data_IF_354736944393
#
_entry.id   IF_354736944393
#
_cell.length_a   1.000
_cell.length_b   1.000
_cell.length_c   1.000
_cell.angle_alpha   90.00
_cell.angle_beta   90.00
_cell.angle_gamma   90.00
#
_symmetry.space_group_name_H-M   'P 1'
#
loop_
_entity.id
_entity.type
_entity.pdbx_description
1 polymer ?
#
# COMPACT_ATOMS: atom_id res chain seq x y z
N UNK A 1 19.88 37.64 52.81
CA UNK A 1 18.74 37.61 51.71
C UNK A 1 19.26 36.32 51.09
N UNK A 2 18.36 35.57 50.80
CA UNK A 2 18.54 34.52 50.22
C UNK A 2 17.48 34.36 49.01
N UNK A 3 17.88 34.24 47.50
CA UNK A 3 17.23 34.22 46.67
C UNK A 3 16.42 32.85 46.28
N UNK A 4 15.05 32.82 46.11
CA UNK A 4 14.58 30.97 45.83
C UNK A 4 14.59 31.46 44.18
N UNK A 5 15.53 30.62 43.40
CA UNK A 5 14.85 30.92 42.16
C UNK A 5 14.21 29.40 41.72
N UNK A 6 12.05 29.99 40.94
CA UNK A 6 11.48 28.99 40.82
C UNK A 6 11.66 28.89 39.31
N UNK A 7 12.16 27.03 39.02
CA UNK A 7 12.19 27.04 38.08
C UNK A 7 10.44 26.05 37.57
N UNK A 8 10.05 27.23 36.45
CA UNK A 8 8.45 26.75 36.18
C UNK A 8 9.07 25.14 34.67
N UNK A 9 9.08 23.92 35.08
CA UNK A 9 8.88 23.75 34.03
C UNK A 9 7.71 22.85 33.50
N UNK A 10 7.22 23.97 32.13
CA UNK A 10 6.29 23.69 31.36
C UNK A 10 6.80 22.28 30.76
N UNK A 11 6.21 21.24 30.86
CA UNK A 11 5.87 20.17 30.22
C UNK A 11 4.87 20.13 29.18
N UNK A 12 5.75 20.57 28.10
CA UNK A 12 4.62 20.10 26.35
C UNK A 12 4.32 18.97 26.65
N UNK A 13 3.19 18.83 26.78
CA UNK A 13 2.38 17.53 26.39
C UNK A 13 2.14 17.76 25.04
N UNK A 14 3.09 17.32 24.29
CA UNK A 14 2.20 16.67 22.79
C UNK A 14 0.60 15.67 22.94
N UNK A 15 -0.25 16.38 22.66
CA UNK A 15 -1.75 15.91 22.65
C UNK A 15 -1.48 15.22 20.98
N UNK A 16 -1.22 14.40 21.04
CA UNK A 16 -1.59 14.06 19.31
C UNK A 16 -2.62 14.30 18.69
N UNK A 17 -2.77 15.14 18.23
CA UNK A 17 -4.37 15.07 17.54
C UNK A 17 -4.58 13.78 17.43
N UNK A 18 -6.33 13.23 17.51
CA UNK A 18 -6.84 12.03 16.91
C UNK A 18 -7.19 12.72 16.04
N UNK A 19 -6.84 11.92 15.06
CA UNK A 19 -7.71 12.10 13.25
C UNK A 19 -8.95 11.57 13.51
N UNK A 20 -9.69 12.82 13.05
CA UNK A 20 -11.32 13.14 12.85
C UNK A 20 -11.23 12.07 12.09
N UNK A 21 -10.79 10.72 11.08
CA UNK A 21 -11.45 10.16 10.09
C UNK A 21 -10.74 8.37 10.48
N UNK A 22 -11.67 7.90 10.07
CA UNK A 22 -11.19 6.67 10.42
C UNK A 22 -11.16 5.25 8.94
N UNK A 23 -9.59 4.81 8.54
CA UNK A 23 -9.40 4.28 7.22
C UNK A 23 -9.45 3.21 8.08
N UNK A 24 -8.88 2.22 6.99
CA UNK A 24 -8.71 0.93 7.48
C UNK A 24 -7.37 0.07 6.85
N UNK A 25 -6.77 -0.91 7.21
CA UNK A 25 -5.66 -1.25 6.75
C UNK A 25 -5.48 -2.68 6.95
N UNK A 26 -4.84 -3.55 6.06
CA UNK A 26 -4.57 -5.07 6.48
C UNK A 26 -3.34 -5.37 5.95
N UNK A 27 -2.61 -5.93 6.96
CA UNK A 27 -0.65 -6.43 6.62
C UNK A 27 -0.75 -7.81 6.80
N UNK A 28 0.16 -8.44 5.57
CA UNK A 28 0.44 -9.72 5.97
C UNK A 28 1.40 -9.74 7.32
N UNK A 29 1.28 -11.11 8.28
CA UNK A 29 2.45 -11.14 8.93
C UNK A 29 3.65 -11.59 8.34
N UNK A 30 3.84 -12.27 7.63
CA UNK A 30 5.14 -12.80 7.22
C UNK A 30 5.70 -12.02 5.99
N UNK A 31 6.87 -11.42 5.97
CA UNK A 31 7.49 -10.96 4.94
C UNK A 31 7.96 -11.77 3.98
N UNK A 32 8.62 -11.42 2.58
CA UNK A 32 8.32 -12.25 1.48
C UNK A 32 9.84 -11.13 0.91
N UNK A 33 10.32 -11.58 0.24
CA UNK A 33 11.67 -11.09 -0.93
C UNK A 33 11.47 -11.59 -2.28
N UNK A 34 11.29 -10.75 -3.11
CA UNK A 34 10.49 -11.49 -4.58
C UNK A 34 9.82 -12.01 -4.98
N UNK A 35 8.82 -11.96 -5.78
CA UNK A 35 7.64 -12.61 -5.87
C UNK A 35 6.69 -12.02 -7.30
N UNK A 36 5.67 -12.74 -7.56
CA UNK A 36 4.51 -11.81 -7.91
C UNK A 36 3.73 -11.76 -6.93
N UNK A 37 3.24 -10.56 -6.89
CA UNK A 37 2.15 -10.17 -6.03
C UNK A 37 0.35 -9.83 -6.85
N UNK A 38 -0.90 -10.29 -6.76
CA UNK A 38 -1.72 -10.22 -7.21
C UNK A 38 -3.15 -10.09 -6.55
N UNK A 39 -3.64 -8.51 -7.11
CA UNK A 39 -5.14 -8.48 -5.98
C UNK A 39 -6.44 -8.23 -7.18
N UNK A 40 -7.38 -9.04 -7.10
CA UNK A 40 -8.48 -8.00 -7.76
C UNK A 40 -9.23 -7.20 -7.20
N UNK A 41 -9.38 -6.01 -7.13
CA UNK A 41 -9.97 -4.92 -6.04
C UNK A 41 -11.17 -3.90 -7.10
N UNK A 42 -12.11 -3.38 -6.65
CA UNK A 42 -12.23 -2.45 -7.01
C UNK A 42 -12.44 -1.02 -5.91
N UNK A 43 -11.67 0.00 -5.81
CA UNK A 43 -11.21 0.89 -5.38
C UNK A 43 -12.42 2.14 -4.98
N UNK A 44 -12.45 2.78 -4.01
CA UNK A 44 -13.07 3.66 -3.08
C UNK A 44 -13.26 4.83 -4.53
N UNK A 45 -14.23 5.43 -4.78
CA UNK A 45 -14.36 6.43 -5.43
C UNK A 45 -14.87 7.94 -4.49
N UNK A 46 -14.10 8.81 -4.49
CA UNK A 46 -14.08 10.05 -4.40
C UNK A 46 -12.78 10.94 -4.35
N UNK A 47 -12.55 12.60 -4.50
CA UNK A 47 -11.72 13.36 -3.83
C UNK A 47 -11.06 12.88 -2.68
N UNK A 48 -9.64 13.40 -2.75
CA UNK A 48 -9.21 12.64 -1.16
C UNK A 48 -9.19 11.43 -0.54
N UNK A 49 -9.65 10.23 -1.42
CA UNK A 49 -9.04 9.09 -1.14
C UNK A 49 -8.53 8.18 -2.29
N UNK A 50 -7.57 7.54 -1.50
CA UNK A 50 -6.50 6.32 -1.92
C UNK A 50 -6.55 4.94 -1.88
N UNK A 51 -6.65 4.05 -2.67
CA UNK A 51 -6.76 2.39 -1.70
C UNK A 51 -6.12 2.19 -2.29
N UNK A 52 -5.04 1.29 -1.78
CA UNK A 52 -3.64 1.19 -2.25
C UNK A 52 -3.30 -0.63 -2.00
N UNK A 53 -2.82 -1.26 -2.96
CA UNK A 53 -1.57 -2.54 -2.84
C UNK A 53 -0.58 -2.23 -2.83
N UNK A 54 -0.10 -2.58 -2.28
CA UNK A 54 1.78 -2.12 -2.03
C UNK A 54 2.19 -3.51 -1.06
N UNK A 55 3.75 -3.42 -1.30
CA UNK A 55 4.85 -3.59 -0.33
C UNK A 55 5.97 -3.10 0.46
N UNK A 56 5.80 -3.24 1.53
CA UNK A 56 6.77 -2.70 2.43
C UNK A 56 7.96 -3.09 3.32
N UNK A 57 8.42 -2.40 3.30
CA UNK A 57 9.68 -2.65 4.38
C UNK A 57 9.83 -2.40 5.83
N UNK A 58 8.60 -3.43 7.09
CA UNK A 58 8.67 -2.98 8.03
C UNK A 58 9.61 -2.54 8.70
N UNK A 59 11.45 -2.99 8.66
CA UNK A 59 12.31 -2.79 9.02
C UNK A 59 13.20 -1.48 8.68
N UNK A 60 12.29 -0.69 7.64
CA UNK A 60 12.96 0.48 7.16
C UNK A 60 13.49 1.83 8.29
N UNK A 61 14.39 2.23 7.49
CA UNK A 61 14.31 4.00 8.09
C UNK A 61 14.96 4.23 9.68
N UNK A 62 14.99 2.95 10.29
CA UNK A 62 16.00 2.92 11.42
C UNK A 62 17.24 2.09 11.18
N UNK A 63 17.59 0.70 10.22
CA UNK A 63 18.15 0.01 10.14
C UNK A 63 18.11 -0.49 8.97
N UNK A 64 17.59 -0.10 7.91
CA UNK A 64 17.28 -0.70 6.67
C UNK A 64 16.89 0.42 5.58
N UNK A 65 17.30 0.26 4.72
CA UNK A 65 16.27 1.35 3.47
C UNK A 65 15.09 1.34 3.22
N UNK A 66 14.79 2.19 2.76
CA UNK A 66 13.27 2.43 2.66
C UNK A 66 13.03 1.24 1.22
N UNK A 67 12.08 0.40 1.41
CA UNK A 67 11.87 -0.26 0.26
C UNK A 67 10.74 -0.48 -0.14
N UNK A 68 9.50 0.41 -1.21
CA UNK A 68 8.43 -0.04 -1.44
C UNK A 68 7.66 -0.39 -2.35
N UNK A 69 6.74 -0.74 -3.11
CA UNK A 69 6.10 -1.24 -4.44
C UNK A 69 4.79 -1.00 -4.50
N UNK A 70 4.64 0.25 -5.07
CA UNK A 70 2.99 0.52 -4.68
C UNK A 70 1.95 0.27 -6.61
N UNK A 71 0.54 0.13 -6.19
CA UNK A 71 -0.21 0.15 -7.02
C UNK A 71 -0.84 1.06 -5.92
N UNK A 72 -1.40 2.34 -6.86
CA UNK A 72 -1.96 3.26 -5.75
C UNK A 72 -3.22 3.77 -7.08
N UNK A 73 -4.54 3.31 -6.07
CA UNK A 73 -6.00 3.47 -6.93
C UNK A 73 -6.21 4.98 -6.48
N UNK A 74 -6.23 6.52 -6.82
CA UNK A 74 -6.88 7.61 -6.53
C UNK A 74 -8.56 7.63 -6.90
N UNK A 75 -8.94 7.83 -5.52
CA UNK A 75 -10.78 8.37 -5.89
C UNK A 75 -11.03 9.36 -6.56
N UNK A 76 -10.37 10.14 -6.71
CA UNK A 76 -9.98 11.57 -8.18
C UNK A 76 -10.36 11.12 -9.33
N UNK A 77 -9.65 9.87 -9.62
CA UNK A 77 -9.51 9.83 -10.76
C UNK A 77 -9.94 8.41 -11.57
N UNK A 78 -10.81 8.89 -12.96
CA UNK A 78 -11.54 7.53 -13.51
C UNK A 78 -11.21 6.85 -14.08
N UNK A 79 -9.69 7.31 -14.79
CA UNK A 79 -8.97 6.31 -15.89
C UNK A 79 -7.36 5.90 -15.50
N UNK A 80 -7.04 6.37 -14.24
CA UNK A 80 -5.60 6.68 -13.90
C UNK A 80 -5.01 5.49 -12.60
N UNK A 81 -4.04 4.59 -12.90
CA UNK A 81 -3.60 4.10 -12.06
C UNK A 81 -2.04 4.79 -11.86
N UNK A 82 -1.88 5.19 -10.22
CA UNK A 82 -0.54 5.22 -9.80
C UNK A 82 0.56 4.49 -9.55
N UNK A 83 1.51 3.95 -10.14
CA UNK A 83 2.40 3.23 -9.74
C UNK A 83 3.85 3.99 -8.99
N UNK A 84 4.00 2.85 -8.51
CA UNK A 84 5.21 3.68 -7.73
C UNK A 84 6.55 2.51 -7.01
N UNK A 85 8.08 2.79 -6.99
CA UNK A 85 9.03 2.22 -6.74
C UNK A 85 9.63 2.63 -5.40
N UNK A 86 9.66 2.61 -4.21
CA UNK A 86 10.84 3.63 -3.00
C UNK A 86 11.49 3.11 -2.87
N UNK A 87 12.81 3.92 -2.90
CA UNK A 87 14.10 3.25 -2.60
C UNK A 87 15.55 3.91 -1.97
N UNK A 88 15.90 3.77 -1.55
CA UNK A 88 16.96 4.49 -0.75
C UNK A 88 17.20 5.92 -1.14
N UNK A 89 16.82 7.34 -0.52
CA UNK A 89 16.99 8.81 -1.08
C UNK A 89 16.16 8.86 -2.51
N UNK A 90 15.30 8.12 -2.89
CA UNK A 90 14.01 8.17 -3.89
C UNK A 90 13.41 8.34 -3.73
N UNK A 91 12.22 8.45 -3.32
CA UNK A 91 10.84 8.09 -2.69
C UNK A 91 9.35 8.10 -3.65
N UNK A 92 10.07 8.30 -5.04
CA UNK A 92 9.01 8.86 -6.19
C UNK A 92 9.87 8.34 -7.61
N UNK A 93 9.55 7.07 -7.93
CA UNK A 93 9.82 6.77 -9.63
C UNK A 93 8.29 6.32 -10.02
N UNK A 94 7.51 7.42 -9.69
CA UNK A 94 6.17 7.15 -9.74
C UNK A 94 5.44 7.44 -11.51
N UNK A 95 4.99 6.16 -11.89
CA UNK A 95 4.04 6.49 -12.84
C UNK A 95 2.70 6.53 -13.13
N UNK A 96 2.48 7.17 -13.70
CA UNK A 96 0.65 7.14 -14.03
C UNK A 96 0.93 6.61 -15.56
N UNK A 97 -0.43 5.44 -15.25
CA UNK A 97 -1.06 4.87 -16.53
C UNK A 97 -2.23 4.98 -16.44
N UNK A 98 -3.08 4.72 -17.88
CA UNK A 98 -4.09 5.63 -18.25
C UNK A 98 -4.60 4.28 -19.00
N UNK A 99 -5.88 4.02 -17.95
CA UNK A 99 -6.63 2.89 -18.49
C UNK A 99 -7.92 3.14 -19.02
N UNK A 100 -8.74 2.31 -19.74
CA UNK A 100 -9.78 2.71 -20.85
C UNK A 100 -11.46 2.28 -19.96
N UNK A 101 -11.36 1.78 -19.12
CA UNK A 101 -11.99 1.60 -18.16
C UNK A 101 -12.17 2.86 -16.95
N UNK A 102 -13.53 2.69 -16.03
CA UNK A 102 -13.27 3.52 -14.82
C UNK A 102 -13.14 2.39 -13.63
N UNK A 103 -11.86 2.60 -12.75
CA UNK A 103 -11.45 1.32 -11.94
C UNK A 103 -12.48 1.34 -10.56
N UNK A 104 -13.39 2.42 -10.73
CA UNK A 104 -14.31 2.25 -9.29
C UNK A 104 -15.82 1.88 -9.74
N UNK A 105 -16.19 1.55 -11.11
CA UNK A 105 -16.70 0.82 -11.33
C UNK A 105 -17.24 -0.75 -11.11
N UNK A 106 -16.08 -1.35 -11.38
CA UNK A 106 -16.08 -3.06 -11.38
C UNK A 106 -14.53 -3.27 -10.72
N UNK A 107 -14.34 -4.34 -10.14
CA UNK A 107 -13.24 -5.01 -9.96
C UNK A 107 -12.23 -5.45 -11.29
N UNK A 108 -11.11 -5.06 -11.05
CA UNK A 108 -10.21 -5.24 -12.00
C UNK A 108 -8.70 -6.05 -11.31
N UNK A 109 -7.78 -7.00 -11.94
CA UNK A 109 -6.77 -7.63 -11.28
C UNK A 109 -5.84 -5.86 -11.57
N UNK A 110 -5.11 -6.41 -10.09
CA UNK A 110 -3.77 -5.78 -10.22
C UNK A 110 -2.67 -5.98 -9.78
N UNK A 111 -1.75 -6.29 -9.87
CA UNK A 111 -0.13 -6.56 -9.76
C UNK A 111 0.48 -6.09 -10.00
N UNK A 112 2.04 -7.21 -9.39
CA UNK A 112 3.68 -6.94 -9.92
C UNK A 112 4.20 -7.80 -9.71
N UNK A 113 5.11 -8.01 -10.83
CA UNK A 113 6.11 -8.39 -10.41
C UNK A 113 7.55 -8.25 -9.74
N UNK A 114 8.11 -8.30 -9.12
CA UNK A 114 9.42 -7.88 -8.20
C UNK A 114 10.13 -8.75 -8.26
N UNK A 115 11.85 -8.81 -8.76
CA UNK A 115 12.83 -9.62 -9.11
C UNK A 115 14.20 -9.16 -8.42
N UNK A 116 15.31 -9.82 -8.81
CA UNK A 116 16.71 -8.88 -8.54
C UNK A 116 16.69 -7.63 -9.62
N UNK A 117 16.09 -7.93 -10.73
CA UNK A 117 15.74 -6.90 -12.11
C UNK A 117 15.64 -6.16 -12.35
N UNK A 118 14.11 -6.53 -12.14
CA UNK A 118 13.03 -5.74 -12.38
C UNK A 118 11.93 -5.69 -11.47
N UNK A 119 10.68 -4.52 -11.78
CA UNK A 119 9.81 -4.24 -11.21
C UNK A 119 8.65 -4.23 -12.34
N UNK A 120 8.11 -4.85 -12.76
CA UNK A 120 6.98 -4.96 -13.85
C UNK A 120 4.89 -4.90 -13.29
N UNK A 121 4.61 -4.07 -13.49
CA UNK A 121 3.35 -4.01 -13.15
C UNK A 121 2.09 -4.21 -14.16
N UNK A 122 1.34 -5.04 -13.78
CA UNK A 122 0.39 -5.56 -14.71
C UNK A 122 -1.22 -5.39 -14.24
N UNK A 123 -2.10 -5.17 -15.15
CA UNK A 123 -3.29 -4.96 -15.32
C UNK A 123 -4.23 -5.84 -16.11
N UNK A 124 -5.01 -6.83 -15.64
CA UNK A 124 -6.21 -7.68 -16.13
C UNK A 124 -5.32 -8.60 -16.93
N UNK A 125 -3.94 -9.40 -16.40
CA UNK A 125 -2.94 -9.84 -16.87
C UNK A 125 -2.15 -9.18 -17.98
N UNK A 126 -2.02 -8.16 -17.68
CA UNK A 126 -1.33 -7.68 -19.37
C UNK A 126 -0.68 -6.38 -18.39
N UNK A 127 0.63 -6.76 -19.14
CA UNK A 127 2.32 -6.06 -18.64
C UNK A 127 1.29 -4.33 -18.92
N UNK A 128 1.74 -3.06 -18.45
CA UNK A 128 1.15 -2.10 -18.49
C UNK A 128 2.60 -1.14 -18.39
N UNK A 129 3.85 -1.60 -17.78
CA UNK A 129 5.10 -0.23 -17.40
C UNK A 129 6.19 -1.54 -16.25
N UNK A 130 7.14 -1.48 -16.59
CA UNK A 130 8.48 -1.75 -16.32
C UNK A 130 9.45 -0.75 -15.99
N UNK A 131 10.23 -1.54 -14.77
CA UNK A 131 11.57 -0.82 -14.39
C UNK A 131 12.39 -1.46 -13.85
N UNK A 132 13.56 -1.67 -14.83
CA UNK A 132 14.45 -2.48 -14.97
C UNK A 132 15.98 -1.56 -14.91
N UNK A 133 16.11 -0.03 -14.06
CA UNK A 133 16.90 0.23 -14.13
C UNK A 133 17.69 0.33 -12.57
N UNK A 134 18.82 0.57 -12.40
CA UNK A 134 19.87 0.36 -11.19
C UNK A 134 18.92 0.55 -9.93
N UNK A 135 18.15 1.48 -9.68
CA UNK A 135 17.84 1.58 -8.56
C UNK A 135 16.65 0.40 -8.20
N UNK A 136 16.66 -0.40 -9.14
CA UNK A 136 15.90 -2.00 -8.20
C UNK A 136 16.64 -2.75 -7.69
N UNK A 137 18.03 -2.46 -8.25
CA UNK A 137 18.91 -4.02 -7.52
C UNK A 137 18.91 -3.06 -5.87
N UNK A 138 18.41 -1.92 -5.47
CA UNK A 138 18.38 -1.58 -4.16
C UNK A 138 17.35 -1.75 -3.33
N UNK A 139 15.98 -2.56 -3.93
CA UNK A 139 14.76 -3.33 -3.65
C UNK A 139 15.74 -4.82 -3.13
N UNK A 140 16.35 -4.93 -1.78
CA UNK A 140 16.53 -6.17 -2.10
C UNK A 140 16.14 -6.78 -0.32
N UNK A 141 15.35 -6.24 0.59
CA UNK A 141 14.81 -6.02 1.65
C UNK A 141 13.65 -6.95 1.94
N UNK A 142 13.69 -7.92 2.89
CA UNK A 142 12.16 -8.41 2.88
C UNK A 142 10.74 -6.95 3.36
N UNK A 143 9.78 -7.01 2.30
CA UNK A 143 8.62 -6.58 2.25
C UNK A 143 7.35 -7.73 3.11
N UNK A 144 6.61 -6.42 3.84
CA UNK A 144 5.18 -7.41 4.10
C UNK A 144 4.03 -6.64 3.03
N UNK A 145 3.53 -7.80 2.32
CA UNK A 145 1.98 -7.35 1.66
C UNK A 145 0.99 -6.41 2.55
N UNK A 146 0.50 -5.14 1.84
CA UNK A 146 -0.15 -3.92 2.61
C UNK A 146 -1.82 -4.20 1.29
N UNK A 147 -2.79 -3.65 2.17
CA UNK A 147 -3.67 -2.85 1.59
C UNK A 147 -4.56 -2.10 2.73
N UNK A 148 -4.67 -0.91 1.78
CA UNK A 148 -5.25 0.13 2.77
C UNK A 148 -6.79 0.80 2.27
N UNK A 149 -7.28 1.68 2.93
CA UNK A 149 -8.03 2.86 2.48
C UNK A 149 -7.19 3.60 3.42
N UNK A 150 -7.04 5.04 2.74
CA UNK A 150 -6.51 6.29 3.19
C UNK A 150 -6.99 7.88 2.81
N UNK A 151 -6.81 8.52 3.61
CA UNK A 151 -6.56 10.02 3.22
C UNK A 151 -5.63 10.93 3.28
N UNK A 152 -5.00 11.21 2.02
CA UNK A 152 -3.97 11.77 2.35
C UNK A 152 -3.74 14.02 2.41
N UNK A 153 -2.76 13.74 2.79
CA UNK A 153 -2.92 15.92 3.22
C UNK A 153 -2.52 16.43 2.03
N UNK A 154 -2.47 15.71 0.70
CA UNK A 154 -1.97 15.90 -0.56
C UNK A 154 -2.80 16.68 -1.32
N UNK A 155 -3.74 17.63 -1.39
CA UNK A 155 -4.91 17.98 -2.04
C UNK A 155 -4.53 18.17 -3.67
N UNK A 156 -3.30 18.41 -4.46
CA UNK A 156 -2.45 18.43 -5.31
C UNK A 156 -2.35 17.20 -6.07
N UNK A 157 -2.28 15.93 -5.53
CA UNK A 157 -2.29 14.56 -6.06
C UNK A 157 -4.15 13.89 -5.85
N UNK A 158 -4.16 13.74 -4.82
CA UNK A 158 -5.31 13.15 -4.42
C UNK A 158 -7.23 14.05 -4.65
N UNK A 159 -7.08 15.43 -5.20
CA UNK A 159 -8.08 16.24 -4.79
C UNK A 159 -8.34 16.54 -3.22
N UNK A 160 -9.34 17.78 -3.61
CA UNK A 160 -9.70 18.25 -1.94
C UNK A 160 -10.21 17.71 -1.41
N UNK A 161 -10.10 17.02 -0.16
CA UNK A 161 -11.14 16.14 0.49
C UNK A 161 -12.45 16.87 1.27
N UNK A 162 -13.56 16.00 1.00
CA UNK A 162 -14.43 16.37 1.51
C UNK A 162 -15.45 15.49 2.30
N UNK A 163 -15.56 15.23 3.67
CA UNK A 163 -16.36 14.12 4.31
C UNK A 163 -17.39 14.18 3.91
N UNK A 164 -18.34 14.70 3.33
CA UNK A 164 -19.98 14.81 3.13
C UNK A 164 -20.01 13.69 1.85
N UNK A 165 -18.56 12.90 1.45
CA UNK A 165 -18.73 11.59 0.82
C UNK A 165 -18.45 10.33 1.68
N UNK A 166 -18.43 10.25 3.14
CA UNK A 166 -18.94 9.49 3.46
C UNK A 166 -19.79 8.34 3.95
N UNK A 167 -19.76 7.44 4.20
CA UNK A 167 -19.18 6.58 4.02
C UNK A 167 -18.36 5.67 2.68
N UNK A 168 -16.88 5.39 2.43
CA UNK A 168 -16.58 4.73 1.09
C UNK A 168 -15.77 4.08 1.42
N UNK A 169 -15.69 2.79 0.39
CA UNK A 169 -15.47 1.36 0.58
C UNK A 169 -14.61 1.25 -0.60
N UNK A 170 -13.08 0.35 -0.26
CA UNK A 170 -12.31 -0.07 -1.31
C UNK A 170 -12.60 -1.99 -1.00
N UNK A 171 -13.17 -2.44 -1.89
CA UNK A 171 -13.32 -4.00 -2.26
C UNK A 171 -12.18 -4.79 -2.76
N UNK A 172 -11.94 -6.08 -1.51
CA UNK A 172 -10.69 -7.04 -2.31
C UNK A 172 -10.97 -7.88 -2.32
N UNK A 173 -11.26 -8.85 -3.71
CA UNK A 173 -11.81 -10.17 -3.85
C UNK A 173 -10.98 -11.10 -3.13
N UNK A 174 -9.64 -10.95 -3.99
CA UNK A 174 -8.80 -12.07 -3.27
C UNK A 174 -7.19 -10.99 -3.36
N UNK A 175 -6.37 -12.08 -2.81
CA UNK A 175 -4.64 -11.29 -2.68
C UNK A 175 -4.18 -13.14 -3.06
N UNK A 176 -3.04 -13.20 -4.13
CA UNK A 176 -2.05 -14.11 -4.24
C UNK A 176 -1.13 -13.73 -4.31
N UNK A 177 -0.03 -14.63 -3.68
CA UNK A 177 1.70 -14.56 -3.60
C UNK A 177 2.34 -15.50 -4.50
N UNK A 178 3.27 -15.19 -5.29
CA UNK A 178 4.32 -16.57 -5.91
C UNK A 178 5.54 -16.37 -5.46
N UNK A 179 6.16 -17.26 -5.07
CA UNK A 179 7.78 -16.71 -4.89
C UNK A 179 8.60 -16.67 -6.29
N UNK A 180 9.29 -16.15 -6.34
CA UNK A 180 10.29 -15.85 -7.07
C UNK A 180 11.02 -17.28 -7.34
N UNK A 181 11.24 -17.95 -8.36
CA UNK A 181 11.81 -19.64 -8.50
C UNK A 181 12.42 -19.61 -10.01
N UNK A 182 13.00 -19.22 -10.50
CA UNK A 182 13.86 -18.72 -11.47
C UNK A 182 14.42 -20.35 -12.33
N UNK A 183 13.38 -20.03 -13.19
CA UNK A 183 13.91 -21.86 -14.32
C UNK A 183 13.17 -23.08 -13.60
N UNK A 184 12.45 -23.10 -12.37
CA UNK A 184 11.42 -23.86 -11.92
C UNK A 184 10.06 -23.28 -11.78
N UNK A 185 9.88 -22.37 -11.96
CA UNK A 185 8.48 -21.73 -11.52
C UNK A 185 7.62 -22.40 -12.65
N UNK A 186 6.08 -22.21 -12.98
CA UNK A 186 5.15 -22.12 -13.90
C UNK A 186 4.55 -21.15 -14.06
N UNK A 187 4.34 -20.04 -13.47
CA UNK A 187 3.61 -18.96 -13.43
C UNK A 187 4.01 -17.44 -13.86
N UNK A 188 3.58 -16.29 -14.37
CA UNK A 188 4.61 -15.30 -14.45
C UNK A 188 5.49 -15.04 -15.85
N UNK A 189 6.13 -13.96 -15.68
CA UNK A 189 6.99 -13.79 -16.65
C UNK A 189 8.36 -14.76 -16.47
N UNK A 190 8.40 -15.31 -17.87
CA UNK A 190 9.05 -16.47 -18.11
C UNK A 190 8.74 -17.75 -17.56
N UNK A 191 7.65 -17.84 -16.82
CA UNK A 191 7.14 -18.91 -15.68
C UNK A 191 8.22 -19.17 -14.52
N UNK A 192 8.89 -18.06 -14.49
CA UNK A 192 9.12 -17.76 -13.16
C UNK A 192 9.05 -17.89 -11.99
N UNK A 193 8.30 -18.01 -11.30
CA UNK A 193 7.06 -17.83 -10.35
C UNK A 193 6.38 -19.13 -9.79
N UNK A 194 6.22 -19.31 -8.44
CA UNK A 194 5.21 -20.54 -8.48
C UNK A 194 4.44 -20.36 -7.20
N UNK A 195 3.22 -20.60 -7.35
CA UNK A 195 2.40 -19.80 -6.44
C UNK A 195 2.57 -20.98 -5.00
N UNK A 196 2.33 -19.89 -4.21
CA UNK A 196 2.60 -20.22 -2.90
C UNK A 196 1.03 -19.86 -2.00
N UNK A 197 0.61 -19.03 -2.08
CA UNK A 197 -1.11 -19.38 -1.91
C UNK A 197 -2.30 -18.18 -2.41
N UNK A 198 -3.16 -18.63 -2.24
CA UNK A 198 -4.32 -17.25 -3.08
C UNK A 198 -5.25 -17.24 -1.41
N UNK A 199 -5.63 -16.42 -1.21
CA UNK A 199 -6.81 -15.93 0.00
C UNK A 199 -7.96 -15.46 -1.05
N UNK A 200 -8.94 -16.25 -0.85
CA UNK A 200 -10.26 -15.82 -1.20
C UNK A 200 -10.76 -14.63 -0.81
N UNK A 201 -10.52 -14.43 0.65
CA UNK A 201 -11.27 -13.34 2.25
C UNK A 201 -12.68 -14.39 2.41
N UNK A 202 -13.04 -15.02 1.94
CA UNK A 202 -13.98 -15.70 3.05
C UNK A 202 -14.64 -15.65 4.17
N UNK A 203 -12.82 -15.77 4.82
CA UNK A 203 -12.90 -15.66 6.29
C UNK A 203 -11.55 -14.60 6.25
N UNK A 204 -11.54 -14.03 7.72
CA UNK A 204 -10.45 -13.21 8.15
C UNK A 204 -9.31 -14.89 8.82
N UNK A 205 -8.16 -14.99 8.05
CA UNK A 205 -7.20 -15.82 8.36
C UNK A 205 -6.37 -15.25 9.36
N UNK A 206 -6.42 -14.66 10.53
CA UNK A 206 -5.51 -14.55 11.77
C UNK A 206 -3.81 -14.87 11.70
N UNK A 207 -3.91 -15.67 10.65
CA UNK A 207 -2.40 -16.39 10.88
C UNK A 207 -1.71 -16.41 9.80
N UNK A 208 -2.18 -14.96 8.92
CA UNK A 208 -2.23 -14.53 7.73
C UNK A 208 -1.97 -13.43 7.77
N UNK A 209 -3.19 -12.58 8.27
CA UNK A 209 -3.13 -11.31 8.03
C UNK A 209 -3.29 -10.79 9.65
N UNK A 210 -2.76 -9.23 9.75
CA UNK A 210 -3.14 -8.13 10.97
C UNK A 210 -4.24 -6.96 10.20
N UNK A 211 -5.17 -7.30 10.99
CA UNK A 211 -5.97 -5.94 10.87
C UNK A 211 -5.64 -4.78 11.71
N UNK A 212 -5.27 -3.78 10.96
CA UNK A 212 -4.10 -2.26 11.75
C UNK A 212 -5.38 -1.53 12.57
N UNK A 213 -4.67 -1.43 14.26
CA UNK A 213 -5.59 -0.84 14.72
C UNK A 213 -5.06 0.00 15.45
N UNK A 214 -5.60 1.57 15.29
CA UNK A 214 -4.78 2.79 16.15
C UNK A 214 -3.54 2.92 15.33
N UNK A 215 -3.60 3.38 13.73
CA UNK A 215 -2.44 2.56 13.11
C UNK A 215 -1.99 3.98 11.73
N UNK A 216 -1.18 5.01 12.43
CA UNK A 216 -1.31 5.96 11.23
C UNK A 216 -0.34 6.16 10.94
N UNK A 217 0.31 6.87 9.50
CA UNK A 217 1.56 7.60 9.27
C UNK A 217 1.96 8.78 8.92
N UNK A 218 2.58 9.38 8.69
CA UNK A 218 2.74 10.55 7.92
C UNK A 218 2.29 11.15 6.86
N UNK A 219 1.59 12.05 6.64
CA UNK A 219 0.87 12.25 5.57
C UNK A 219 -1.01 11.87 5.43
N UNK A 220 -1.30 11.30 6.46
CA UNK A 220 -2.29 10.53 6.52
C UNK A 220 -2.93 11.11 7.97
N UNK A 221 -4.38 11.40 7.06
CA UNK A 221 -5.51 12.10 7.58
C UNK A 221 -5.79 11.09 8.69
N UNK A 222 -6.25 9.97 8.09
CA UNK A 222 -7.04 9.27 8.86
C UNK A 222 -6.53 8.13 9.82
N UNK A 223 -6.89 7.72 10.50
CA UNK A 223 -6.62 6.92 11.64
C UNK A 223 -7.34 5.40 10.92
N UNK A 224 -6.74 4.18 10.93
CA UNK A 224 -6.53 2.55 10.36
C UNK A 224 -7.44 2.08 11.82
N UNK A 225 -8.61 1.44 11.46
CA UNK A 225 -8.76 0.94 12.79
C UNK A 225 -9.89 -0.06 12.56
N UNK A 226 -8.89 -0.96 13.00
CA UNK A 226 -9.34 -3.13 13.00
C UNK A 226 -11.14 -3.46 12.51
N UNK A 227 -11.96 -2.33 12.90
CA UNK A 227 -13.49 -2.53 12.79
C UNK A 227 -13.88 -2.02 11.74
N UNK A 228 -12.97 -1.52 10.45
CA UNK A 228 -12.99 -1.25 9.47
C UNK A 228 -12.67 -1.87 8.02
N UNK A 229 -12.21 -3.34 8.53
CA UNK A 229 -11.82 -4.68 7.91
C UNK A 229 -12.91 -5.51 8.21
N UNK A 230 -13.73 -5.35 7.21
CA UNK A 230 -14.97 -6.50 7.21
C UNK A 230 -14.54 -7.67 6.17
N UNK A 231 -14.85 -8.91 6.49
CA UNK A 231 -14.82 -9.73 5.42
C UNK A 231 -16.74 -10.42 5.37
N UNK A 232 -17.02 -10.18 4.02
CA UNK A 232 -18.24 -10.65 3.65
C UNK A 232 -18.50 -12.28 2.72
#
# INVERSE_FOLDING_TARGET
>A
MRYYILYLFSSIVFIKAQSDYYGSALKALEPVLYGKFETRIKPAQGDGLVSSFFTFNDSCCTHTPWNEIDIELLGRYEHVVDMNAITWGQSSHVRQHYVPFNPHQDFHIYGFEWTPDYVAWFIDGEEIYRQDESHIQEMSYFQKIHMNIWNPVYDHWVGVWDDRILPRFSYYDYVSYASYTPGEGDIGTNQNFTLEWHDDFDSFDSTRWEKRHNHTFGGNQSTAVQENVVFQ
#
